data_IF_646303173407
#
_entry.id   IF_646303173407
#
_cell.length_a   1.000
_cell.length_b   1.000
_cell.length_c   1.000
_cell.angle_alpha   90.00
_cell.angle_beta   90.00
_cell.angle_gamma   90.00
#
_symmetry.space_group_name_H-M   'P 1'
#
loop_
_entity.id
_entity.type
_entity.pdbx_description
1 polymer ?
#
# COMPACT_ATOMS: atom_id res chain seq x y z
N UNK A 1 -39.41 8.53 18.52
CA UNK A 1 -38.29 7.05 17.66
C UNK A 1 -38.18 7.86 16.41
N UNK A 2 -39.27 8.24 15.25
CA UNK A 2 -38.74 8.89 14.05
C UNK A 2 -37.57 9.81 13.87
N UNK A 3 -38.04 10.76 14.31
CA UNK A 3 -37.25 12.41 15.05
C UNK A 3 -36.27 12.03 15.05
N UNK A 4 -36.04 10.88 15.98
CA UNK A 4 -35.01 10.90 16.53
C UNK A 4 -33.64 9.70 15.60
N UNK A 5 -34.23 8.80 15.40
CA UNK A 5 -33.33 7.93 14.13
C UNK A 5 -33.15 9.35 13.22
N UNK A 6 -34.22 10.02 12.54
CA UNK A 6 -33.41 11.12 11.44
C UNK A 6 -32.73 11.99 11.97
N UNK A 7 -31.97 12.89 13.13
CA UNK A 7 -31.39 13.90 14.06
C UNK A 7 -29.90 12.29 14.00
N UNK A 8 -30.13 11.52 14.65
CA UNK A 8 -28.91 10.33 14.41
C UNK A 8 -28.30 10.55 13.04
N UNK A 9 -29.19 10.56 12.53
CA UNK A 9 -28.55 9.87 11.03
C UNK A 9 -27.86 10.77 9.99
N UNK A 10 -28.41 11.92 10.61
CA UNK A 10 -27.91 13.73 10.35
C UNK A 10 -26.52 13.45 10.80
N UNK A 11 -26.46 13.36 12.14
CA UNK A 11 -25.33 13.61 12.86
C UNK A 11 -24.20 12.31 12.30
N UNK A 12 -24.46 11.51 12.32
CA UNK A 12 -23.09 10.66 11.54
C UNK A 12 -23.03 10.86 10.09
N UNK A 13 -23.89 11.68 8.92
CA UNK A 13 -23.39 11.86 8.00
C UNK A 13 -22.70 12.93 8.02
N UNK A 14 -22.82 13.69 8.86
CA UNK A 14 -22.29 15.19 9.12
C UNK A 14 -20.47 14.77 9.38
N UNK A 15 -20.17 13.64 10.24
CA UNK A 15 -19.03 12.89 11.06
C UNK A 15 -18.69 12.71 10.07
N UNK A 16 -19.24 11.60 9.31
CA UNK A 16 -18.78 11.10 7.70
C UNK A 16 -17.82 11.89 6.95
N UNK A 17 -19.17 12.92 6.19
CA UNK A 17 -18.34 14.05 5.71
C UNK A 17 -17.12 14.77 6.07
N UNK A 18 -17.17 15.21 7.35
CA UNK A 18 -15.72 15.75 8.00
C UNK A 18 -14.57 14.28 7.68
N UNK A 19 -14.94 13.43 8.04
CA UNK A 19 -13.86 12.34 8.08
C UNK A 19 -13.21 12.22 6.83
N UNK A 20 -14.17 12.36 6.04
CA UNK A 20 -14.16 12.05 4.34
C UNK A 20 -13.22 12.71 3.63
N UNK A 21 -13.69 14.63 4.04
CA UNK A 21 -12.71 15.41 3.63
C UNK A 21 -11.45 15.88 3.94
N UNK A 22 -11.06 15.50 5.29
CA UNK A 22 -9.91 15.08 6.32
C UNK A 22 -8.90 14.31 5.23
N UNK A 23 -9.48 12.68 5.05
CA UNK A 23 -9.35 11.96 3.97
C UNK A 23 -8.82 12.43 2.67
N UNK A 24 -9.86 12.89 2.02
CA UNK A 24 -9.23 13.69 0.76
C UNK A 24 -7.85 14.51 0.98
N UNK A 25 -8.06 15.43 2.21
CA UNK A 25 -7.09 16.84 1.92
C UNK A 25 -5.71 15.77 2.19
N UNK A 26 -5.97 14.57 2.87
CA UNK A 26 -4.88 13.49 3.09
C UNK A 26 -3.68 13.10 1.85
N UNK A 27 -4.50 12.94 0.66
CA UNK A 27 -4.07 12.38 -0.92
C UNK A 27 -2.99 13.79 -1.37
N UNK A 28 -2.88 15.00 -0.74
CA UNK A 28 -2.52 15.78 -1.52
C UNK A 28 -3.01 16.33 -2.83
N UNK A 29 -2.42 17.42 -2.91
CA UNK A 29 -2.59 18.38 -4.32
C UNK A 29 -2.53 17.75 -5.51
N UNK A 30 -1.89 17.03 -5.07
CA UNK A 30 -1.47 15.66 -6.79
C UNK A 30 -2.24 14.82 -6.84
N UNK A 31 -3.28 14.53 -6.36
CA UNK A 31 -4.36 13.44 -6.76
C UNK A 31 -5.51 14.38 -7.00
N UNK A 32 -5.93 15.21 -7.50
CA UNK A 32 -6.96 16.08 -7.53
C UNK A 32 -8.35 15.11 -7.66
N UNK A 33 -8.32 14.51 -8.80
CA UNK A 33 -9.36 13.49 -8.97
C UNK A 33 -9.50 12.59 -8.20
N UNK A 34 -8.57 11.79 -7.64
CA UNK A 34 -9.44 11.09 -6.32
C UNK A 34 -9.96 11.62 -5.65
N UNK A 35 -9.37 12.70 -4.82
CA UNK A 35 -10.03 13.92 -4.04
C UNK A 35 -11.52 13.95 -4.58
N UNK A 36 -11.49 14.28 -5.71
CA UNK A 36 -13.18 15.16 -6.14
C UNK A 36 -14.23 13.52 -6.54
N UNK A 37 -13.65 12.46 -6.66
CA UNK A 37 -14.22 11.03 -6.50
C UNK A 37 -14.67 11.07 -5.01
N UNK A 38 -13.90 10.85 -4.07
CA UNK A 38 -14.09 10.85 -2.87
C UNK A 38 -14.93 11.61 -2.62
N UNK A 39 -14.76 12.55 -2.46
CA UNK A 39 -15.96 13.75 -1.86
C UNK A 39 -17.32 13.72 -2.57
N UNK A 40 -17.40 13.21 -3.83
CA UNK A 40 -18.49 13.53 -4.61
C UNK A 40 -19.48 11.87 -4.17
N UNK A 41 -18.67 10.73 -3.31
CA UNK A 41 -19.09 9.72 -3.36
C UNK A 41 -19.58 10.44 -1.91
N UNK A 42 -19.32 10.63 -0.88
CA UNK A 42 -20.22 11.82 0.50
C UNK A 42 -21.02 12.23 0.03
N UNK A 43 -20.73 13.07 -0.62
CA UNK A 43 -22.21 13.82 -1.47
C UNK A 43 -23.61 12.72 -1.84
N UNK A 44 -23.24 12.15 -2.81
CA UNK A 44 -24.19 10.82 -2.51
C UNK A 44 -24.63 10.30 -1.70
N UNK A 45 -24.54 9.67 -0.83
CA UNK A 45 -24.70 9.41 0.42
C UNK A 45 -25.81 10.47 1.25
N UNK A 46 -24.73 11.65 1.22
CA UNK A 46 -26.07 12.58 1.83
C UNK A 46 -26.89 13.19 1.22
N UNK A 47 -26.92 13.12 0.10
CA UNK A 47 -28.07 13.26 -0.87
C UNK A 47 -29.28 12.15 -0.45
N UNK A 48 -29.09 10.72 -1.09
CA UNK A 48 -29.69 9.97 -0.50
C UNK A 48 -30.36 9.65 1.13
N UNK A 49 -29.83 10.43 1.97
CA UNK A 49 -29.82 9.71 3.75
C UNK A 49 -31.21 11.34 3.19
N UNK A 50 -31.24 12.18 2.76
CA UNK A 50 -32.33 13.00 2.89
C UNK A 50 -33.61 12.80 2.20
N UNK A 51 -33.48 11.64 1.03
CA UNK A 51 -34.66 11.50 0.47
C UNK A 51 -35.33 10.56 1.29
N UNK A 52 -34.22 9.05 1.84
CA UNK A 52 -34.57 8.45 2.68
C UNK A 52 -35.31 9.07 3.87
N UNK A 53 -34.96 9.86 4.56
CA UNK A 53 -35.51 10.76 5.27
C UNK A 53 -36.56 11.08 5.09
N UNK A 54 -36.67 11.73 3.85
CA UNK A 54 -38.16 12.55 3.76
C UNK A 54 -39.03 10.91 3.16
N UNK A 55 -39.05 10.17 2.37
CA UNK A 55 -39.38 8.63 2.20
C UNK A 55 -40.16 8.12 3.60
N UNK A 56 -39.16 8.00 4.61
CA UNK A 56 -39.68 7.95 5.85
C UNK A 56 -40.23 8.32 6.56
N UNK A 57 -40.18 9.87 6.59
CA UNK A 57 -41.66 11.02 6.72
C UNK A 57 -43.26 10.65 6.35
N UNK A 58 -42.59 10.77 5.13
CA UNK A 58 -43.95 10.26 4.04
C UNK A 58 -44.72 8.74 4.52
N UNK A 59 -43.95 7.64 4.77
CA UNK A 59 -44.60 6.82 4.90
C UNK A 59 -45.08 6.12 6.39
N UNK A 60 -44.35 7.54 7.38
CA UNK A 60 -45.12 7.14 8.97
C UNK A 60 -46.49 7.07 9.33
N UNK A 61 -46.84 5.56 10.10
CA UNK A 61 -47.94 6.04 10.53
C UNK A 61 -48.84 5.31 9.48
N UNK A 62 -48.34 5.34 7.85
CA UNK A 62 -49.72 4.74 6.76
C UNK A 62 -49.57 3.05 6.82
N UNK A 63 -50.47 2.02 6.49
CA UNK A 63 -50.63 0.71 6.45
C UNK A 63 -49.24 0.58 4.91
N UNK A 64 -49.05 -0.79 4.80
CA UNK A 64 -47.95 -1.69 4.30
C UNK A 64 -47.87 -1.69 3.26
N UNK A 65 -49.42 -1.39 1.84
CA UNK A 65 -49.75 -1.67 0.94
C UNK A 65 -49.85 -0.08 0.38
N UNK A 66 -49.56 0.98 1.12
CA UNK A 66 -49.33 2.16 1.12
C UNK A 66 -48.41 2.68 -0.07
N UNK A 67 -48.43 3.48 -1.58
CA UNK A 67 -47.57 3.77 -2.70
C UNK A 67 -46.31 4.25 -1.64
N UNK A 68 -46.59 5.30 -0.78
CA UNK A 68 -45.42 5.52 0.32
C UNK A 68 -43.85 4.35 0.61
N UNK A 69 -44.88 3.51 0.89
CA UNK A 69 -43.98 2.21 1.79
C UNK A 69 -42.94 1.74 0.65
N UNK A 70 -43.53 1.44 -0.86
CA UNK A 70 -42.48 1.48 -2.04
C UNK A 70 -41.63 2.62 -2.03
N UNK A 71 -42.03 3.63 -2.14
CA UNK A 71 -41.17 4.54 -2.29
C UNK A 71 -39.81 4.54 -0.83
N UNK A 72 -40.09 4.56 0.11
CA UNK A 72 -39.41 4.23 1.25
C UNK A 72 -38.49 3.04 1.09
N UNK A 73 -38.64 1.74 0.80
CA UNK A 73 -38.14 0.61 0.03
C UNK A 73 -37.21 0.98 -0.71
N UNK A 74 -37.65 1.95 -2.01
CA UNK A 74 -36.56 1.97 -2.89
C UNK A 74 -35.07 3.29 -2.72
N UNK A 75 -35.71 4.56 -1.94
CA UNK A 75 -34.93 5.27 -1.01
C UNK A 75 -33.85 4.51 -0.13
N UNK A 76 -34.56 3.25 0.48
CA UNK A 76 -33.57 2.52 1.62
C UNK A 76 -32.87 1.83 0.51
N UNK A 77 -33.17 0.97 -0.47
CA UNK A 77 -31.94 0.58 -1.73
C UNK A 77 -31.06 1.81 -2.39
N UNK A 78 -31.70 2.68 -2.85
CA UNK A 78 -30.25 3.92 -3.30
C UNK A 78 -29.63 4.30 -2.18
N UNK A 79 -29.91 3.89 -1.05
CA UNK A 79 -28.96 4.33 0.05
C UNK A 79 -28.04 3.72 0.26
N UNK A 80 -28.20 2.19 0.43
CA UNK A 80 -27.67 0.88 0.60
C UNK A 80 -26.68 0.65 -1.02
N UNK A 81 -27.04 1.52 -1.97
CA UNK A 81 -26.21 1.38 -3.07
C UNK A 81 -25.18 2.65 -2.81
N UNK A 82 -25.71 3.88 -2.91
CA UNK A 82 -24.64 4.94 -2.49
C UNK A 82 -23.21 4.52 -1.09
N UNK A 83 -23.92 4.03 -0.52
CA UNK A 83 -23.22 3.51 0.88
C UNK A 83 -22.13 2.27 0.59
N UNK A 84 -22.36 1.27 -0.04
CA UNK A 84 -21.24 0.23 -0.92
C UNK A 84 -20.40 0.72 -1.84
N UNK A 85 -20.55 2.08 -3.00
CA UNK A 85 -19.96 2.78 -3.61
C UNK A 85 -19.19 3.68 -2.95
N UNK A 86 -19.47 3.87 -1.89
CA UNK A 86 -18.46 4.76 -1.21
C UNK A 86 -17.25 4.23 -0.50
N UNK A 87 -17.75 2.74 -0.19
CA UNK A 87 -16.65 1.63 0.79
C UNK A 87 -16.16 1.61 -0.63
N UNK A 88 -16.48 1.13 -1.78
CA UNK A 88 -15.48 0.98 -3.33
C UNK A 88 -14.72 1.54 -3.36
N UNK A 89 -15.00 2.92 -3.22
CA UNK A 89 -14.16 4.44 -3.53
C UNK A 89 -13.21 4.33 -2.21
N UNK A 90 -13.52 4.37 -1.20
CA UNK A 90 -12.42 4.57 0.00
C UNK A 90 -11.12 3.34 0.01
N UNK A 91 -11.93 2.04 -0.19
CA UNK A 91 -11.23 0.54 -0.82
C UNK A 91 -10.15 0.83 -1.85
N UNK A 92 -10.38 1.87 -3.26
CA UNK A 92 -9.78 1.96 -3.77
C UNK A 92 -8.72 2.72 -3.69
N UNK A 93 -8.81 3.83 -3.19
CA UNK A 93 -7.72 4.91 -2.49
C UNK A 93 -7.01 4.40 -1.65
N UNK A 94 -7.40 3.22 -0.43
CA UNK A 94 -6.28 2.71 0.03
C UNK A 94 -5.54 2.27 -0.19
N UNK A 95 -6.37 1.26 -1.77
CA UNK A 95 -5.22 -0.16 -2.11
C UNK A 95 -4.22 1.30 -3.10
N UNK A 96 -4.44 2.11 -3.75
CA UNK A 96 -3.56 2.69 -4.53
C UNK A 96 -2.31 3.68 -3.28
N UNK A 97 -3.04 3.78 -2.48
CA UNK A 97 -1.87 4.76 -1.36
C UNK A 97 -0.96 3.31 -0.28
N UNK A 98 -1.18 1.85 -0.50
CA UNK A 98 -0.50 1.49 -0.05
C UNK A 98 0.23 0.15 -0.96
N UNK A 99 0.61 0.65 -2.03
CA UNK A 99 0.69 -0.54 -3.15
C UNK A 99 2.24 -0.32 -3.25
N UNK A 100 2.78 0.36 -2.82
CA UNK A 100 4.97 0.75 -2.90
C UNK A 100 4.67 0.19 -1.25
N UNK A 101 3.81 -0.02 -0.47
CA UNK A 101 4.27 -0.44 0.85
C UNK A 101 4.28 -1.78 0.73
N UNK A 102 3.57 -2.36 0.17
CA UNK A 102 3.42 -3.84 -0.03
C UNK A 102 4.05 -4.30 -1.26
N UNK A 103 4.69 -3.57 -2.24
CA UNK A 103 5.94 -4.22 -3.39
C UNK A 103 7.15 -4.05 -2.15
N UNK A 104 7.59 -3.00 -1.20
CA UNK A 104 8.53 -3.02 -0.52
C UNK A 104 8.33 -3.83 0.60
N UNK A 105 7.64 -4.59 1.10
CA UNK A 105 7.02 -5.99 2.03
C UNK A 105 7.78 -7.00 1.06
N UNK A 106 6.99 -7.12 0.21
CA UNK A 106 7.33 -8.41 -0.54
C UNK A 106 8.85 -8.76 -1.12
N UNK A 107 9.30 -7.34 -1.57
CA UNK A 107 10.95 -7.02 -0.84
C UNK A 107 11.85 -7.54 -0.41
N UNK A 108 11.26 -7.39 0.80
CA UNK A 108 12.36 -7.50 1.91
C UNK A 108 12.21 -9.11 2.51
N UNK A 109 10.87 -9.82 2.09
CA UNK A 109 10.54 -11.04 2.11
C UNK A 109 11.69 -11.84 0.77
N UNK A 110 12.16 -10.90 -0.21
CA UNK A 110 12.42 -12.00 -1.47
C UNK A 110 13.63 -12.04 -1.04
N UNK A 111 14.48 -10.67 -0.53
CA UNK A 111 15.79 -10.41 0.26
C UNK A 111 15.76 -11.61 1.27
N UNK A 112 15.07 -11.77 2.40
CA UNK A 112 15.54 -12.70 3.43
C UNK A 112 15.53 -14.21 2.73
N UNK A 113 14.88 -14.92 1.60
CA UNK A 113 15.02 -15.91 1.02
C UNK A 113 15.98 -15.56 0.15
N UNK A 114 16.92 -14.77 -0.41
CA UNK A 114 18.01 -14.56 -1.18
C UNK A 114 18.96 -15.28 -0.02
N UNK A 115 19.03 -14.16 1.18
CA UNK A 115 19.80 -14.61 2.05
C UNK A 115 19.85 -15.84 2.72
N UNK A 116 18.92 -16.41 2.90
CA UNK A 116 18.97 -17.97 3.15
C UNK A 116 19.92 -18.52 2.52
N UNK A 117 19.31 -18.66 1.16
CA UNK A 117 20.13 -19.26 -0.01
C UNK A 117 21.73 -18.92 -0.12
N UNK A 118 22.17 -17.82 0.18
CA UNK A 118 23.69 -17.21 0.26
C UNK A 118 24.36 -17.76 1.73
N UNK A 119 23.46 -17.98 2.60
CA UNK A 119 24.03 -18.99 3.61
C UNK A 119 23.90 -20.54 3.56
N UNK A 120 23.56 -20.34 2.58
CA UNK A 120 23.47 -22.67 2.74
C UNK A 120 24.75 -22.68 2.40
N UNK A 121 25.17 -23.96 2.31
CA UNK A 121 26.56 -24.62 2.27
C UNK A 121 27.01 -24.96 0.98
N UNK A 122 25.67 -24.74 -0.04
CA UNK A 122 25.97 -25.05 -1.20
C UNK A 122 27.12 -24.34 -1.87
N UNK A 123 28.04 -24.82 -2.54
CA UNK A 123 29.26 -24.43 -3.41
C UNK A 123 28.00 -23.68 -4.80
N UNK A 124 29.09 -22.19 -5.20
CA UNK A 124 28.49 -21.48 -6.17
C UNK A 124 28.79 -22.19 -7.50
N UNK A 125 28.01 -22.41 -7.89
CA UNK A 125 28.21 -22.96 -9.50
C UNK A 125 29.42 -22.82 -10.27
N UNK A 126 29.66 -21.19 -10.07
CA UNK A 126 30.39 -20.41 -10.79
C UNK A 126 31.16 -19.83 -10.06
N UNK A 127 32.46 -19.27 -10.35
CA UNK A 127 33.15 -18.64 -9.34
C UNK A 127 33.36 -17.18 -10.36
N UNK A 128 33.56 -15.77 -9.69
CA UNK A 128 33.84 -14.51 -9.94
C UNK A 128 35.41 -14.02 -9.24
N UNK A 129 35.56 -12.80 -10.58
CA UNK A 129 36.76 -12.29 -9.78
C UNK A 129 36.55 -11.55 -8.33
N UNK A 130 37.44 -11.22 -7.80
CA UNK A 130 37.12 -10.24 -6.61
C UNK A 130 36.65 -8.83 -7.74
N UNK A 131 37.07 -8.22 -8.29
CA UNK A 131 36.80 -6.84 -9.18
C UNK A 131 35.27 -7.08 -9.59
N UNK A 132 35.09 -8.01 -10.12
CA UNK A 132 33.63 -8.59 -10.99
C UNK A 132 32.72 -8.13 -9.35
N UNK A 133 33.13 -8.06 -8.23
CA UNK A 133 32.06 -8.40 -7.18
C UNK A 133 31.65 -6.85 -6.90
N UNK A 134 32.69 -6.51 -6.80
CA UNK A 134 33.19 -4.58 -6.60
C UNK A 134 32.33 -3.87 -7.61
N UNK A 135 31.99 -4.40 -8.85
CA UNK A 135 31.11 -3.34 -9.30
C UNK A 135 29.18 -3.99 -8.73
N UNK A 136 29.18 -4.84 -8.23
CA UNK A 136 27.68 -5.34 -7.43
C UNK A 136 27.37 -4.22 -6.59
N UNK A 137 28.54 -3.83 -5.24
CA UNK A 137 28.54 -2.83 -4.39
C UNK A 137 28.06 -1.65 -4.65
N UNK A 138 28.20 -1.22 -5.97
CA UNK A 138 27.79 0.19 -6.31
C UNK A 138 26.27 0.53 -7.01
N UNK A 139 25.98 -1.05 -7.13
CA UNK A 139 23.99 -1.14 -7.18
C UNK A 139 23.66 -0.95 -6.06
N UNK A 140 24.25 -1.29 -4.75
CA UNK A 140 23.98 -0.88 -3.62
C UNK A 140 23.66 0.59 -3.39
N UNK A 141 25.11 0.96 -3.35
CA UNK A 141 24.77 2.28 -3.22
C UNK A 141 23.48 3.37 -3.84
N UNK A 142 23.24 3.03 -5.19
CA UNK A 142 22.24 3.26 -5.93
C UNK A 142 21.29 3.25 -4.90
N UNK A 143 21.52 1.68 -4.94
CA UNK A 143 19.49 1.51 -4.08
C UNK A 143 19.47 2.31 -2.99
N UNK A 144 20.27 2.05 -1.99
CA UNK A 144 20.09 3.23 -1.17
C UNK A 144 19.62 4.50 -1.13
N UNK A 145 20.37 5.04 -2.12
CA UNK A 145 20.32 6.64 -2.25
C UNK A 145 18.60 6.87 -3.09
N UNK A 146 18.30 6.03 -3.84
CA UNK A 146 16.95 6.13 -4.09
C UNK A 146 15.75 5.46 -3.17
N UNK A 147 16.31 4.75 -2.30
CA UNK A 147 15.51 4.21 -1.15
C UNK A 147 15.07 5.75 -0.02
N UNK A 148 16.38 6.37 -0.11
CA UNK A 148 16.59 7.34 0.96
C UNK A 148 14.98 8.53 0.19
N UNK A 149 15.60 8.76 -1.07
CA UNK A 149 14.54 9.91 -2.01
C UNK A 149 13.07 9.83 -2.19
N UNK A 150 12.99 8.26 -2.11
CA UNK A 150 11.41 7.55 -2.27
C UNK A 150 10.93 7.59 -0.62
N UNK A 151 11.69 7.91 0.05
CA UNK A 151 10.98 8.07 1.18
C UNK A 151 10.31 9.38 1.24
N UNK A 152 11.57 10.52 1.36
CA UNK A 152 11.12 11.99 1.37
C UNK A 152 10.13 12.17 0.37
N UNK A 153 10.12 11.62 -1.11
CA UNK A 153 8.66 11.57 -1.89
C UNK A 153 7.39 11.64 -1.81
N UNK A 154 7.18 10.46 -0.53
CA UNK A 154 6.36 9.50 -0.28
C UNK A 154 5.22 8.92 -1.50
N UNK A 155 6.39 9.01 -2.61
CA UNK A 155 5.64 8.71 -3.59
C UNK A 155 5.18 7.39 -3.82
N UNK A 156 4.46 6.69 -3.76
CA UNK A 156 4.44 5.43 -4.30
C UNK A 156 5.06 4.19 -5.76
N UNK A 157 5.24 5.36 -6.66
CA UNK A 157 5.90 4.95 -7.78
C UNK A 157 6.95 5.29 -7.67
N UNK A 158 7.44 5.94 -6.78
CA UNK A 158 9.40 6.00 -6.55
C UNK A 158 9.36 4.40 -5.33
N UNK A 159 8.40 4.75 -5.03
CA UNK A 159 8.44 3.24 -3.63
C UNK A 159 9.01 2.18 -4.28
N UNK A 160 8.04 1.82 -5.39
CA UNK A 160 7.81 0.34 -6.13
C UNK A 160 9.43 0.26 -7.04
N UNK A 161 9.53 1.73 -7.83
CA UNK A 161 10.54 1.74 -8.41
C UNK A 161 11.83 1.20 -7.66
N UNK A 162 12.09 1.69 -5.98
CA UNK A 162 12.85 1.29 -5.28
C UNK A 162 13.24 0.23 -4.79
N UNK A 163 11.92 -0.41 -4.35
CA UNK A 163 11.65 -1.86 -4.05
C UNK A 163 12.37 -2.24 -5.07
N UNK A 164 11.65 -2.32 -6.51
CA UNK A 164 12.23 -3.59 -7.64
C UNK A 164 13.94 -2.99 -7.70
N UNK A 165 14.27 -2.32 -7.72
CA UNK A 165 15.95 -1.95 -7.87
C UNK A 165 16.45 -2.66 -6.20
N UNK A 166 16.03 -2.44 -5.61
CA UNK A 166 16.87 -2.84 -4.35
C UNK A 166 16.97 -4.41 -4.02
N UNK A 167 15.35 -5.13 -4.58
CA UNK A 167 15.54 -6.59 -5.06
C UNK A 167 16.96 -7.49 -6.09
N UNK A 168 16.80 -6.37 -6.46
CA UNK A 168 17.82 -6.44 -8.14
C UNK A 168 19.14 -6.91 -7.42
N UNK A 169 19.51 -5.26 -6.63
CA UNK A 169 21.07 -4.98 -6.19
C UNK A 169 21.26 -5.84 -5.37
N UNK A 170 19.91 -6.75 -4.61
CA UNK A 170 20.68 -7.67 -3.28
C UNK A 170 21.05 -8.77 -3.71
N UNK A 171 20.02 -9.14 -4.63
CA UNK A 171 20.34 -10.48 -5.41
C UNK A 171 21.52 -10.65 -6.01
N UNK A 172 21.80 -9.40 -7.12
CA UNK A 172 23.39 -9.39 -7.69
C UNK A 172 24.37 -9.71 -6.58
N UNK A 173 24.15 -8.72 -5.44
CA UNK A 173 25.44 -8.96 -4.63
C UNK A 173 25.50 -9.95 -3.80
N UNK A 174 25.04 -10.51 -3.47
CA UNK A 174 24.63 -11.87 -2.52
C UNK A 174 25.01 -12.94 -3.58
N UNK A 175 24.70 -13.38 -4.96
CA UNK A 175 25.36 -14.22 -6.09
C UNK A 175 26.74 -13.96 -5.76
N UNK A 176 27.49 -12.57 -6.27
CA UNK A 176 28.69 -12.28 -6.60
C UNK A 176 29.67 -12.39 -5.65
N UNK A 177 28.95 -11.80 -4.45
CA UNK A 177 30.30 -12.15 -2.99
C UNK A 177 30.16 -13.82 -3.03
N UNK A 178 28.70 -14.27 -2.97
CA UNK A 178 29.02 -15.93 -2.70
C UNK A 178 30.27 -16.38 -4.08
N UNK A 179 30.32 -16.05 -5.39
CA UNK A 179 31.34 -16.52 -6.33
C UNK A 179 32.49 -15.93 -5.84
N UNK A 180 32.46 -14.74 -5.61
CA UNK A 180 33.79 -14.22 -5.54
C UNK A 180 34.56 -14.75 -4.12
N UNK A 181 34.00 -15.30 -3.45
CA UNK A 181 34.42 -15.29 -2.03
C UNK A 181 35.03 -16.97 -2.01
N UNK A 182 34.17 -18.16 -2.99
CA UNK A 182 34.74 -19.15 -3.77
C UNK A 182 35.81 -19.35 -4.56
N UNK A 183 36.18 -18.33 -5.15
CA UNK A 183 37.23 -18.58 -6.42
C UNK A 183 38.96 -18.63 -5.61
N UNK A 184 39.70 -19.30 -6.10
CA UNK A 184 40.52 -20.21 -6.21
C UNK A 184 41.77 -19.18 -5.24
N UNK A 185 41.90 -18.09 -5.31
CA UNK A 185 42.78 -17.47 -5.28
C UNK A 185 42.59 -16.55 -4.27
N UNK A 186 41.21 -16.65 -3.05
CA UNK A 186 40.53 -16.04 -1.68
C UNK A 186 41.08 -17.53 -0.79
N UNK A 187 41.55 -16.91 0.14
CA UNK A 187 41.82 -17.80 1.42
C UNK A 187 40.50 -17.56 2.20
N UNK A 188 40.74 -18.82 2.81
CA UNK A 188 39.46 -19.24 4.13
C UNK A 188 39.10 -18.11 4.83
N UNK A 189 40.29 -16.81 5.14
CA UNK A 189 39.86 -15.80 6.29
C UNK A 189 38.85 -14.59 5.94
N UNK A 190 39.58 -14.89 4.21
CA UNK A 190 38.93 -13.67 3.71
C UNK A 190 37.84 -13.94 3.27
N UNK A 191 37.14 -15.86 2.93
CA UNK A 191 35.99 -15.86 2.04
C UNK A 191 35.31 -15.72 3.54
N UNK A 192 35.39 -15.97 4.73
CA UNK A 192 34.35 -16.13 5.86
C UNK A 192 34.53 -14.75 6.49
N UNK A 193 35.22 -13.46 6.28
CA UNK A 193 35.00 -12.56 6.69
C UNK A 193 33.63 -11.87 5.72
N UNK A 194 34.32 -12.20 4.16
CA UNK A 194 33.36 -11.52 3.24
C UNK A 194 32.16 -11.83 2.91
N UNK A 195 31.63 -13.07 3.62
CA UNK A 195 30.54 -13.57 3.81
C UNK A 195 29.81 -13.24 4.81
N UNK A 196 30.09 -12.82 6.16
CA UNK A 196 29.92 -12.28 7.22
C UNK A 196 29.75 -10.73 7.09
N UNK A 197 30.05 -10.28 6.31
CA UNK A 197 29.90 -8.47 5.93
C UNK A 197 28.79 -8.56 4.96
N UNK A 198 29.04 -9.13 4.17
CA UNK A 198 27.75 -9.62 3.26
C UNK A 198 26.23 -9.18 3.99
N UNK A 199 26.27 -10.55 5.05
CA UNK A 199 24.90 -10.58 5.81
C UNK A 199 24.60 -9.53 6.61
N UNK A 200 25.59 -9.13 7.22
CA UNK A 200 25.30 -7.64 8.30
C UNK A 200 24.72 -6.88 7.00
N UNK A 201 25.50 -6.30 6.01
CA UNK A 201 25.37 -5.74 4.81
C UNK A 201 23.47 -5.59 4.77
N UNK A 202 23.21 -6.96 4.10
CA UNK A 202 22.00 -7.20 3.96
C UNK A 202 20.86 -7.09 5.16
N UNK A 203 21.20 -7.47 6.22
CA UNK A 203 20.52 -7.40 7.51
C UNK A 203 20.26 -5.62 7.67
N UNK A 204 21.26 -4.94 7.48
CA UNK A 204 21.32 -3.56 8.08
C UNK A 204 20.71 -2.82 6.88
N UNK A 205 20.30 -3.51 5.69
CA UNK A 205 19.38 -2.72 4.52
C UNK A 205 17.79 -2.89 4.33
N UNK A 206 17.88 -4.17 5.24
CA UNK A 206 16.78 -4.67 5.87
C UNK A 206 16.16 -3.52 6.83
N UNK A 207 16.51 -3.04 7.50
CA UNK A 207 16.49 -2.39 8.86
C UNK A 207 15.84 -0.57 8.33
#
# INVERSE_FOLDING_TARGET
>A
KLAQAAHSSVNTITQLAEVVKQGAASLGSDDPETQVVLINAVKDVAKALTDLISATKCAAGKPADDPSMYQLKSAAKVMVTNVTSLLKTVKAVEDEATRGTRALEATIESIKQELTVFQSKELPEKTYSPEEFIRMTKGITTATAKAVAAGNSCRQDDVISTANLSRKAMADMLTACKQAAYHSEVCEDVRNRALHFATECTVGYMG
#
